data_IF_360531967772
#
_entry.id   IF_360531967772
#
_cell.length_a   1.000
_cell.length_b   1.000
_cell.length_c   1.000
_cell.angle_alpha   90.00
_cell.angle_beta   90.00
_cell.angle_gamma   90.00
#
_symmetry.space_group_name_H-M   'P 1'
#
loop_
_entity.id
_entity.type
_entity.pdbx_description
1 polymer ?
#
# COMPACT_ATOMS: atom_id res chain seq x y z
N UNK A 1 5.44 -33.08 -8.47
CA UNK A 1 4.88 -32.56 -7.63
C UNK A 1 6.09 -32.00 -6.91
N UNK A 2 6.84 -31.26 -7.30
CA UNK A 2 8.25 -31.23 -6.79
C UNK A 2 7.46 -29.88 -5.23
N UNK A 3 7.86 -30.27 -3.62
CA UNK A 3 7.36 -29.99 -2.79
C UNK A 3 8.44 -28.91 -2.58
N UNK A 4 8.03 -27.82 -3.04
CA UNK A 4 9.33 -26.74 -2.49
C UNK A 4 9.25 -26.97 -1.05
N UNK A 5 10.95 -26.07 -0.33
CA UNK A 5 11.18 -26.31 1.10
C UNK A 5 10.24 -26.01 1.78
N UNK A 6 9.70 -26.44 2.85
CA UNK A 6 9.01 -25.71 3.88
C UNK A 6 9.49 -24.25 4.27
N UNK A 7 9.01 -23.59 4.55
CA UNK A 7 9.26 -21.91 5.17
C UNK A 7 9.95 -22.29 6.54
N UNK A 8 11.01 -21.60 6.79
CA UNK A 8 11.83 -21.89 7.91
C UNK A 8 10.97 -20.96 8.93
N UNK A 9 10.45 -21.64 10.22
CA UNK A 9 9.62 -21.17 11.21
C UNK A 9 10.06 -19.66 11.60
N UNK A 10 11.31 -19.42 11.30
CA UNK A 10 11.91 -17.83 11.57
C UNK A 10 11.61 -17.04 10.20
N UNK A 11 10.88 -17.19 9.49
CA UNK A 11 10.50 -16.33 8.09
C UNK A 11 9.87 -15.21 8.37
N UNK A 12 8.47 -15.76 9.62
CA UNK A 12 7.89 -14.38 9.90
C UNK A 12 8.17 -13.51 10.84
N UNK A 13 8.75 -14.62 11.77
CA UNK A 13 9.60 -13.17 12.90
C UNK A 13 10.63 -12.38 12.08
N UNK A 14 11.63 -13.05 11.21
CA UNK A 14 12.39 -12.35 10.81
C UNK A 14 12.19 -10.58 9.28
N UNK A 15 10.91 -11.23 9.29
CA UNK A 15 9.96 -9.93 7.97
C UNK A 15 9.53 -9.17 9.44
N UNK A 16 9.02 -9.22 10.87
CA UNK A 16 8.73 -8.27 11.82
C UNK A 16 9.62 -7.59 12.34
N UNK A 17 10.83 -8.10 12.47
CA UNK A 17 12.07 -7.54 13.05
C UNK A 17 12.90 -6.50 11.89
N UNK A 18 12.93 -6.92 10.94
CA UNK A 18 13.43 -6.04 9.33
C UNK A 18 12.94 -4.32 9.96
N UNK A 19 12.19 -3.86 10.10
CA UNK A 19 12.02 -2.36 10.47
C UNK A 19 12.21 -1.96 11.80
N UNK A 20 12.37 -2.77 12.96
CA UNK A 20 12.87 -2.07 14.32
C UNK A 20 14.43 -2.51 13.87
N UNK A 21 15.03 -3.65 13.59
CA UNK A 21 16.63 -3.55 12.97
C UNK A 21 17.15 -2.73 12.07
N UNK A 22 16.90 -2.29 11.16
CA UNK A 22 16.26 -0.78 9.85
C UNK A 22 16.64 0.62 11.23
N UNK A 23 15.42 0.61 12.09
CA UNK A 23 15.56 1.94 12.55
C UNK A 23 16.76 1.91 13.64
N UNK A 24 16.77 1.25 14.36
CA UNK A 24 17.95 0.94 15.16
C UNK A 24 19.71 1.38 14.30
N UNK A 25 19.48 1.09 13.54
CA UNK A 25 20.75 1.30 12.74
C UNK A 25 20.90 2.41 11.85
N UNK A 26 19.77 2.72 11.51
CA UNK A 26 19.38 4.24 10.90
C UNK A 26 19.90 5.56 11.55
N UNK A 27 19.35 5.03 13.05
CA UNK A 27 19.49 5.68 14.01
C UNK A 27 21.11 6.10 14.32
N UNK A 28 21.76 5.03 14.31
CA UNK A 28 23.18 5.15 14.81
C UNK A 28 24.15 5.38 13.58
N UNK A 29 23.97 5.68 12.43
CA UNK A 29 24.83 5.77 11.69
C UNK A 29 24.07 6.69 10.24
N UNK A 30 22.55 6.66 10.02
CA UNK A 30 22.29 8.14 9.32
C UNK A 30 22.55 7.20 8.13
N UNK A 31 22.91 7.16 7.29
CA UNK A 31 22.82 6.45 5.75
C UNK A 31 21.89 5.32 5.36
N UNK A 32 20.49 5.47 5.17
CA UNK A 32 19.55 4.76 5.20
C UNK A 32 19.88 3.31 3.68
N UNK A 33 20.85 3.89 2.80
CA UNK A 33 21.20 3.09 1.74
C UNK A 33 22.34 1.65 2.43
N UNK A 34 23.29 2.19 2.98
CA UNK A 34 24.31 1.46 3.85
C UNK A 34 23.46 0.65 4.83
N UNK A 35 22.64 0.98 5.75
CA UNK A 35 21.80 0.53 7.04
C UNK A 35 21.11 -0.54 6.28
N UNK A 36 20.15 -0.22 4.94
CA UNK A 36 19.23 -1.16 4.56
C UNK A 36 19.83 -2.36 3.97
N UNK A 37 21.31 -2.17 3.30
CA UNK A 37 21.98 -3.39 2.64
C UNK A 37 22.88 -4.06 3.61
N UNK A 38 23.21 -3.52 4.83
CA UNK A 38 23.68 -4.01 5.94
C UNK A 38 22.58 -5.29 7.20
N UNK A 39 21.48 -4.30 6.63
CA UNK A 39 20.27 -5.42 7.43
C UNK A 39 20.01 -6.23 6.54
N UNK A 40 19.68 -6.37 5.30
CA UNK A 40 19.81 -7.47 4.75
C UNK A 40 20.72 -8.64 4.57
N UNK A 41 22.24 -8.41 4.47
CA UNK A 41 22.86 -9.03 4.93
C UNK A 41 23.02 -9.93 5.88
N UNK A 42 22.33 -9.42 7.25
CA UNK A 42 22.11 -9.54 8.85
C UNK A 42 20.76 -10.84 8.75
N UNK A 43 19.90 -10.23 7.87
CA UNK A 43 18.90 -11.74 7.37
C UNK A 43 19.26 -12.62 6.85
N UNK A 44 20.02 -12.38 5.69
CA UNK A 44 20.58 -13.56 5.20
C UNK A 44 21.61 -14.25 6.25
N UNK A 45 22.65 -13.82 7.18
CA UNK A 45 23.01 -14.78 8.05
C UNK A 45 21.89 -15.42 8.98
N UNK A 46 21.33 -14.75 9.31
CA UNK A 46 20.12 -15.30 10.29
C UNK A 46 19.57 -16.47 9.45
N UNK A 47 18.89 -16.11 7.85
CA UNK A 47 18.56 -17.24 7.24
C UNK A 47 19.74 -18.97 7.32
N UNK A 48 21.05 -18.79 7.49
CA UNK A 48 21.80 -19.66 7.14
C UNK A 48 22.04 -19.99 8.44
N UNK A 49 22.17 -19.28 9.97
CA UNK A 49 22.97 -20.10 10.69
C UNK A 49 21.51 -20.48 11.90
N UNK A 50 20.66 -19.91 11.74
CA UNK A 50 19.22 -20.04 12.49
C UNK A 50 18.68 -21.79 12.63
N UNK A 51 18.47 -21.59 11.13
CA UNK A 51 17.95 -23.23 11.09
C UNK A 51 19.26 -24.48 11.56
N UNK A 52 20.09 -24.01 11.80
CA UNK A 52 21.46 -25.36 12.45
C UNK A 52 21.65 -24.91 14.06
N UNK A 53 21.76 -23.34 14.21
CA UNK A 53 22.50 -23.39 15.75
C UNK A 53 20.81 -22.83 16.50
N UNK A 54 19.34 -22.82 15.86
CA UNK A 54 18.27 -22.59 16.65
C UNK A 54 18.26 -20.80 16.42
N UNK A 55 16.76 -19.86 16.94
CA UNK A 55 16.53 -18.82 16.99
C UNK A 55 17.40 -18.41 18.27
N UNK A 56 18.12 -17.36 18.36
CA UNK A 56 18.59 -16.68 19.89
C UNK A 56 17.78 -16.17 20.55
N UNK A 57 18.04 -16.10 21.77
CA UNK A 57 16.94 -15.38 23.00
C UNK A 57 16.53 -13.98 22.43
N UNK A 58 17.62 -13.05 22.15
CA UNK A 58 17.55 -11.85 21.52
C UNK A 58 17.43 -11.71 20.15
N UNK A 59 16.72 -12.65 18.94
CA UNK A 59 17.10 -12.32 17.86
C UNK A 59 17.11 -11.20 17.16
N UNK A 60 16.49 -9.93 18.01
CA UNK A 60 16.58 -8.17 17.50
C UNK A 60 18.09 -7.98 17.47
N UNK A 61 18.35 -8.34 18.98
CA UNK A 61 19.62 -7.76 19.10
C UNK A 61 20.94 -8.23 18.66
N UNK A 62 20.74 -9.94 18.10
CA UNK A 62 21.26 -10.32 17.22
C UNK A 62 21.59 -9.81 15.81
N UNK A 63 20.40 -9.49 15.12
CA UNK A 63 20.28 -8.79 13.76
C UNK A 63 20.82 -7.41 13.74
N UNK A 64 20.69 -6.41 15.07
CA UNK A 64 21.54 -5.19 15.34
C UNK A 64 22.74 -5.44 14.90
N UNK A 65 23.16 -5.93 16.05
CA UNK A 65 25.01 -6.37 15.64
C UNK A 65 25.64 -6.66 14.91
N UNK A 66 25.08 -7.78 14.29
CA UNK A 66 25.52 -8.22 12.71
C UNK A 66 25.58 -7.10 11.86
N UNK A 67 24.23 -6.66 11.96
CA UNK A 67 24.18 -5.06 10.99
C UNK A 67 25.24 -4.09 11.41
N UNK A 68 24.92 -4.05 12.49
CA UNK A 68 25.84 -3.08 12.80
C UNK A 68 27.64 -2.95 12.50
N UNK A 69 28.18 -4.20 12.77
CA UNK A 69 29.58 -4.80 11.93
C UNK A 69 29.88 -4.41 10.76
N UNK A 70 28.80 -4.74 9.71
CA UNK A 70 28.72 -4.73 8.86
C UNK A 70 28.74 -2.66 8.26
N UNK A 71 27.79 -2.25 8.78
CA UNK A 71 28.44 -0.75 8.83
C UNK A 71 29.05 -0.21 9.32
N UNK A 72 30.07 -0.41 10.25
CA UNK A 72 31.59 -0.31 10.44
C UNK A 72 32.39 -1.06 9.45
N UNK A 73 32.67 -2.33 8.67
CA UNK A 73 33.00 -2.42 7.77
C UNK A 73 32.98 -1.61 6.52
N UNK A 74 31.65 -1.63 6.08
CA UNK A 74 31.97 -0.34 4.91
C UNK A 74 32.04 0.96 5.30
N UNK A 75 31.72 1.69 6.33
CA UNK A 75 32.59 3.10 6.98
C UNK A 75 34.24 2.45 6.73
N UNK A 76 34.52 1.84 7.24
CA UNK A 76 36.40 1.75 7.38
C UNK A 76 37.05 1.46 5.45
N UNK A 77 36.12 0.69 4.42
CA UNK A 77 36.43 0.43 3.42
C UNK A 77 35.89 1.77 2.68
N UNK A 78 34.88 2.87 3.08
CA UNK A 78 34.66 3.90 2.24
C UNK A 78 35.67 4.98 2.70
N UNK A 79 35.86 5.02 3.96
CA UNK A 79 37.24 5.86 4.13
C UNK A 79 38.69 5.43 3.80
N UNK A 80 38.95 4.36 3.79
CA UNK A 80 40.55 3.85 3.09
C UNK A 80 40.08 4.01 1.11
N UNK A 81 39.15 3.78 0.90
CA UNK A 81 38.82 4.21 -0.78
C UNK A 81 38.97 5.76 -0.94
N UNK A 82 38.39 6.63 0.21
CA UNK A 82 38.76 8.16 -0.10
C UNK A 82 40.06 8.60 0.44
N UNK A 83 40.74 7.68 1.27
CA UNK A 83 41.69 8.12 1.29
C UNK A 83 43.14 7.67 0.50
N UNK A 84 42.78 6.83 -0.34
CA UNK A 84 43.51 6.46 -1.57
C UNK A 84 43.18 7.02 -2.55
N UNK A 85 41.75 8.01 -2.85
CA UNK A 85 41.44 8.71 -4.17
C UNK A 85 42.09 10.09 -3.92
N UNK A 86 42.08 10.35 -1.83
CA UNK A 86 42.39 11.46 -1.33
C UNK A 86 44.32 11.57 -0.91
N UNK A 87 44.61 11.14 -2.19
CA UNK A 87 46.28 11.40 -1.69
C UNK A 87 46.91 12.36 -2.24
N UNK A 88 45.76 13.34 -2.49
CA UNK A 88 46.17 14.52 -2.61
C UNK A 88 45.81 16.10 -1.58
N UNK A 89 45.30 15.90 -0.91
CA UNK A 89 44.89 16.76 0.08
C UNK A 89 44.43 15.95 1.97
N UNK A 90 45.32 16.11 2.62
CA UNK A 90 45.68 16.52 4.15
C UNK A 90 44.69 16.27 5.18
N UNK A 91 44.76 15.38 5.82
CA UNK A 91 44.47 15.34 7.24
C UNK A 91 42.62 15.46 7.49
N UNK A 92 42.13 14.20 7.63
CA UNK A 92 40.50 14.47 8.39
C UNK A 92 40.58 13.42 9.61
N UNK A 93 40.47 13.76 10.90
CA UNK A 93 40.32 13.25 11.85
C UNK A 93 39.48 12.76 12.33
N UNK A 94 40.29 10.82 13.17
CA UNK A 94 39.94 9.93 13.23
C UNK A 94 38.28 10.25 14.19
N UNK A 95 37.94 10.82 14.62
CA UNK A 95 36.65 11.34 15.63
C UNK A 95 35.21 10.79 15.31
N UNK A 96 34.91 10.33 14.33
CA UNK A 96 33.90 9.97 14.10
C UNK A 96 33.59 8.51 13.63
N UNK A 97 34.60 7.85 14.62
CA UNK A 97 33.93 6.36 14.82
C UNK A 97 33.07 6.24 15.89
N UNK A 98 31.54 5.85 15.76
CA UNK A 98 31.00 5.42 16.23
C UNK A 98 30.85 5.69 17.62
N UNK A 99 30.13 6.01 18.75
CA UNK A 99 29.78 5.71 20.37
C UNK A 99 29.51 4.49 20.78
N UNK A 100 29.78 4.21 21.88
CA UNK A 100 30.34 2.64 21.99
C UNK A 100 28.69 2.13 22.46
N UNK A 101 28.54 0.73 22.51
CA UNK A 101 27.35 0.31 22.75
C UNK A 101 26.52 0.59 24.37
N UNK A 102 26.58 0.95 24.63
CA UNK A 102 25.78 1.56 25.96
C UNK A 102 24.45 1.84 25.80
N UNK A 103 23.75 1.62 24.86
CA UNK A 103 22.13 2.17 25.21
C UNK A 103 21.48 1.57 25.24
N UNK A 104 21.59 0.41 25.59
CA UNK A 104 20.23 -0.95 26.06
C UNK A 104 18.35 0.31 26.11
N UNK A 105 18.62 1.41 26.46
CA UNK A 105 17.57 2.53 26.23
C UNK A 105 16.60 2.85 24.91
N UNK A 106 18.07 2.80 23.62
CA UNK A 106 17.97 3.13 22.90
C UNK A 106 17.19 1.76 21.73
N UNK A 107 17.35 0.92 22.12
CA UNK A 107 16.95 0.10 21.26
C UNK A 107 15.46 -0.58 21.70
N UNK A 108 14.68 0.06 22.48
CA UNK A 108 13.32 -0.48 22.58
C UNK A 108 12.22 0.67 21.94
N UNK A 109 12.82 1.65 21.17
CA UNK A 109 12.04 2.58 20.05
C UNK A 109 11.33 1.78 18.98
N UNK A 110 10.33 1.68 18.78
CA UNK A 110 10.04 1.50 17.22
C UNK A 110 9.78 2.77 16.15
N UNK A 111 10.55 2.54 15.42
CA UNK A 111 10.87 3.69 14.35
C UNK A 111 10.18 3.37 13.08
N UNK A 112 9.46 2.57 13.02
CA UNK A 112 8.59 1.55 11.96
C UNK A 112 7.79 2.83 10.92
N UNK A 113 7.37 4.07 12.36
CA UNK A 113 6.88 4.65 11.55
C UNK A 113 8.05 6.23 10.51
N UNK A 114 9.16 6.25 11.25
CA UNK A 114 10.02 7.52 11.03
C UNK A 114 10.54 6.78 9.22
N UNK A 115 10.68 5.49 9.38
CA UNK A 115 11.20 4.85 8.27
C UNK A 115 10.13 4.30 7.17
N UNK A 116 8.49 4.53 7.66
CA UNK A 116 7.70 4.81 6.32
C UNK A 116 7.49 6.50 6.10
N UNK A 117 7.72 7.27 6.46
CA UNK A 117 7.57 8.90 6.23
C UNK A 117 9.24 9.06 5.34
N UNK A 118 10.26 8.08 5.40
CA UNK A 118 11.38 7.91 4.56
C UNK A 118 11.04 7.46 2.98
N UNK A 119 10.74 5.94 3.54
CA UNK A 119 10.04 5.05 1.93
C UNK A 119 9.00 6.10 1.46
N UNK A 120 8.57 6.98 1.66
CA UNK A 120 7.24 7.78 1.10
C UNK A 120 7.76 9.18 0.91
N UNK A 121 8.76 9.52 1.02
CA UNK A 121 9.13 11.09 0.38
C UNK A 121 8.77 11.46 -0.34
N UNK A 122 8.26 12.76 -0.98
CA UNK A 122 7.86 13.38 -1.97
C UNK A 122 8.70 13.31 -3.06
N UNK A 123 10.00 13.45 -3.09
CA UNK A 123 11.04 13.46 -3.60
C UNK A 123 11.31 12.01 -4.64
N UNK A 124 10.46 11.16 -3.83
CA UNK A 124 10.17 9.49 -4.58
C UNK A 124 9.05 9.64 -5.72
N UNK A 125 8.81 8.94 -6.99
CA UNK A 125 7.77 8.69 -7.96
C UNK A 125 7.09 7.61 -6.76
N UNK A 126 5.69 7.34 -6.93
CA UNK A 126 4.93 6.90 -6.78
C UNK A 126 5.18 5.17 -6.48
N UNK A 127 5.98 4.47 -7.90
CA UNK A 127 6.37 3.05 -7.67
C UNK A 127 7.80 2.83 -7.13
N UNK A 128 8.70 4.42 -6.65
CA UNK A 128 9.85 3.99 -6.07
C UNK A 128 9.05 3.55 -4.35
N UNK A 129 8.52 4.59 -4.44
CA UNK A 129 8.02 4.84 -2.90
C UNK A 129 7.19 2.93 -2.43
N UNK A 130 6.44 2.99 -3.13
CA UNK A 130 6.02 1.37 -2.66
C UNK A 130 6.87 0.32 -3.05
N UNK A 131 7.79 0.49 -3.75
CA UNK A 131 9.13 -0.54 -3.90
C UNK A 131 9.97 -0.70 -3.02
N UNK A 132 9.93 0.73 -2.64
CA UNK A 132 11.24 1.21 -1.02
C UNK A 132 10.61 0.75 0.11
N UNK A 133 9.04 0.55 0.27
CA UNK A 133 8.11 0.36 1.86
C UNK A 133 8.27 -0.62 1.52
N UNK A 134 7.93 -1.42 0.48
CA UNK A 134 7.70 -3.16 0.43
C UNK A 134 9.31 -3.89 1.13
N UNK A 135 10.30 -3.14 0.44
CA UNK A 135 11.68 -3.28 0.81
C UNK A 135 12.40 -3.06 2.18
N UNK A 136 12.31 -2.12 2.99
CA UNK A 136 12.43 -1.64 3.87
C UNK A 136 11.99 -1.81 5.06
N UNK A 137 10.26 -1.88 4.99
CA UNK A 137 9.15 -1.94 6.08
C UNK A 137 8.77 -3.06 5.71
N UNK A 138 8.35 -3.76 4.67
CA UNK A 138 7.61 -5.00 4.29
C UNK A 138 8.48 -5.69 4.91
N UNK A 139 9.84 -5.98 4.42
CA UNK A 139 10.60 -7.26 4.07
C UNK A 139 11.03 -7.83 3.19
N UNK A 140 10.25 -7.40 2.23
CA UNK A 140 10.36 -8.33 1.12
C UNK A 140 11.34 -8.49 0.13
N UNK A 141 12.00 -9.55 -0.32
CA UNK A 141 13.18 -9.60 -1.28
C UNK A 141 12.60 -8.55 -2.48
N UNK A 142 13.71 -8.49 -3.36
CA UNK A 142 13.45 -7.77 -4.87
C UNK A 142 12.87 -8.51 -5.73
N UNK A 143 13.40 -10.05 -5.51
CA UNK A 143 12.59 -10.71 -6.73
C UNK A 143 11.02 -10.73 -5.90
N UNK A 144 10.48 -10.94 -4.74
CA UNK A 144 8.72 -11.28 -4.27
C UNK A 144 8.69 -10.05 -4.80
N UNK A 145 9.14 -8.44 -4.84
CA UNK A 145 8.70 -7.82 -5.24
C UNK A 145 8.59 -7.22 -6.61
N UNK A 146 9.47 -8.02 -7.14
CA UNK A 146 9.30 -7.86 -9.11
C UNK A 146 8.95 -8.42 -9.36
N UNK A 147 8.14 -10.00 -9.08
CA UNK A 147 7.19 -10.91 -9.28
C UNK A 147 5.59 -10.24 -8.85
N UNK A 148 5.57 -9.49 -7.91
CA UNK A 148 4.18 -8.51 -7.60
C UNK A 148 3.93 -7.57 -8.03
N UNK A 149 4.70 -6.68 -9.19
CA UNK A 149 4.47 -5.94 -10.01
C UNK A 149 4.89 -6.62 -11.87
N UNK A 150 4.97 -7.65 -11.84
CA UNK A 150 5.46 -8.20 -12.90
C UNK A 150 6.91 -7.55 -13.77
N UNK A 151 7.62 -7.22 -13.05
CA UNK A 151 8.68 -6.56 -13.80
C UNK A 151 9.67 -7.50 -13.87
N UNK A 152 10.49 -7.57 -14.82
CA UNK A 152 12.25 -8.31 -14.19
C UNK A 152 12.82 -7.83 -13.12
N UNK A 153 13.12 -8.75 -12.41
CA UNK A 153 13.99 -8.11 -10.95
C UNK A 153 15.25 -7.51 -10.94
N UNK A 154 16.13 -7.32 -12.45
CA UNK A 154 16.86 -6.42 -12.37
C UNK A 154 16.28 -5.24 -12.46
N UNK A 155 15.05 -4.62 -13.35
CA UNK A 155 14.38 -3.63 -13.14
C UNK A 155 14.18 -2.94 -11.95
N UNK A 156 13.50 -3.62 -10.80
CA UNK A 156 13.18 -3.55 -9.63
C UNK A 156 14.14 -3.40 -8.72
N UNK A 157 15.45 -3.98 -9.14
CA UNK A 157 16.90 -3.74 -8.47
C UNK A 157 17.29 -2.20 -8.63
N UNK A 158 17.57 -1.78 -9.97
CA UNK A 158 17.86 -0.53 -10.25
C UNK A 158 16.56 0.64 -9.62
N UNK A 159 15.19 0.17 -9.66
CA UNK A 159 14.27 1.27 -9.21
C UNK A 159 14.37 1.37 -7.46
N UNK A 160 14.75 0.15 -6.62
CA UNK A 160 15.14 0.59 -5.63
C UNK A 160 16.65 0.85 -5.36
N UNK A 161 17.61 0.93 -5.75
CA UNK A 161 18.68 1.86 -5.96
C UNK A 161 18.69 3.31 -6.58
N UNK A 162 17.99 3.63 -7.25
CA UNK A 162 17.38 4.92 -7.18
C UNK A 162 16.65 5.75 -6.75
N UNK A 163 15.37 4.68 -5.89
CA UNK A 163 15.28 5.44 -4.42
C UNK A 163 15.83 5.60 -3.40
N UNK A 164 16.69 5.04 -2.98
CA UNK A 164 17.83 4.90 -2.49
C UNK A 164 18.92 6.02 -2.39
N UNK A 165 19.31 6.08 -3.37
CA UNK A 165 20.07 7.13 -3.63
C UNK A 165 19.52 8.47 -3.60
N UNK A 166 18.33 8.73 -3.96
CA UNK A 166 17.67 10.02 -4.26
C UNK A 166 17.01 10.27 -2.34
N UNK A 167 16.77 9.39 -1.99
CA UNK A 167 16.74 9.77 -0.10
C UNK A 167 18.36 10.35 0.49
N UNK A 168 19.60 9.72 -0.24
CA UNK A 168 20.48 10.11 0.45
C UNK A 168 20.91 11.31 -0.12
N UNK A 169 20.37 11.91 -0.90
CA UNK A 169 21.11 13.02 -1.86
C UNK A 169 20.12 14.27 -1.34
N UNK A 170 18.53 13.57 -0.55
CA UNK A 170 17.71 14.61 0.04
C UNK A 170 18.12 15.70 0.83
N UNK A 171 18.69 14.71 1.82
CA UNK A 171 19.60 15.43 3.36
C UNK A 171 18.32 15.01 3.74
N UNK A 172 17.60 14.20 3.89
CA UNK A 172 16.23 14.19 4.80
C UNK A 172 16.61 13.50 6.06
N UNK A 173 16.43 14.12 7.22
CA UNK A 173 16.87 13.63 8.29
C UNK A 173 16.15 12.60 9.21
N UNK A 174 16.92 11.21 9.59
CA UNK A 174 15.91 10.62 9.92
C UNK A 174 15.58 10.62 11.17
N UNK A 175 14.15 11.26 11.11
CA UNK A 175 12.99 11.74 12.74
C UNK A 175 11.76 12.33 11.90
N UNK A 176 11.08 11.70 12.78
CA UNK A 176 9.38 12.06 12.72
C UNK A 176 9.57 13.48 12.16
N UNK A 177 8.39 13.32 11.26
CA UNK A 177 8.04 14.90 10.60
C UNK A 177 7.45 15.71 12.16
N UNK A 178 8.76 16.78 13.03
CA UNK A 178 8.46 17.37 14.21
C UNK A 178 7.23 18.57 14.13
N UNK A 179 6.21 18.22 14.76
CA UNK A 179 5.89 20.01 15.11
C UNK A 179 6.77 20.53 15.86
N UNK A 180 7.42 21.45 14.97
CA UNK A 180 7.82 22.75 15.67
C UNK A 180 7.07 23.40 17.00
N UNK A 181 7.38 23.21 18.02
CA UNK A 181 6.89 24.02 18.79
C UNK A 181 7.78 25.27 18.81
N UNK A 182 7.17 26.21 18.09
CA UNK A 182 7.54 27.49 18.21
C UNK A 182 6.68 28.12 19.31
N UNK A 183 7.76 28.19 20.28
CA UNK A 183 7.63 28.71 21.40
C UNK A 183 8.13 29.88 21.14
N UNK A 184 6.93 30.76 20.70
CA UNK A 184 7.05 32.08 19.98
C UNK A 184 5.73 32.76 20.13
N UNK A 185 4.71 34.05 20.62
CA UNK A 185 4.20 34.49 19.90
C UNK A 185 4.15 34.81 18.72
N UNK A 186 3.57 34.25 17.59
CA UNK A 186 2.80 34.93 16.63
C UNK A 186 3.82 33.71 15.29
N UNK A 187 3.17 33.03 14.34
CA UNK A 187 3.25 33.16 13.11
C UNK A 187 4.12 31.41 12.96
N UNK A 188 3.28 30.39 12.70
CA UNK A 188 3.81 29.43 12.65
C UNK A 188 3.16 27.69 12.74
N UNK A 189 1.54 27.93 13.32
CA UNK A 189 1.07 26.84 13.83
C UNK A 189 0.02 25.83 12.32
N UNK A 190 0.43 26.90 11.63
CA UNK A 190 -0.39 26.07 10.22
C UNK A 190 0.55 25.37 9.34
N UNK A 191 1.97 25.96 9.40
CA UNK A 191 2.33 25.24 8.28
C UNK A 191 3.52 23.72 8.53
N UNK A 192 3.79 23.72 9.96
CA UNK A 192 4.04 22.45 10.37
C UNK A 192 2.99 21.26 10.49
N UNK A 193 1.95 21.74 10.99
CA UNK A 193 0.66 20.87 11.18
C UNK A 193 0.24 20.12 9.74
N UNK A 194 0.47 21.25 8.86
CA UNK A 194 0.06 20.73 7.05
C UNK A 194 1.05 20.17 6.92
N UNK A 195 2.71 20.16 6.90
CA UNK A 195 3.47 19.00 6.58
C UNK A 195 3.65 18.00 7.16
N UNK A 196 2.98 17.33 8.28
CA UNK A 196 2.89 16.31 8.84
C UNK A 196 1.73 15.40 8.50
N UNK A 197 0.46 16.29 8.42
CA UNK A 197 -0.59 15.62 7.81
C UNK A 197 -0.53 15.36 6.34
N UNK A 198 0.47 15.87 4.98
CA UNK A 198 0.76 15.73 3.84
C UNK A 198 1.61 14.70 4.20
N UNK A 199 2.18 14.65 4.75
CA UNK A 199 3.58 13.74 4.84
C UNK A 199 3.05 12.03 5.14
N UNK A 200 1.99 12.40 5.76
CA UNK A 200 1.09 11.11 6.43
C UNK A 200 -0.32 10.43 5.62
N UNK A 201 -0.63 11.34 4.84
CA UNK A 201 -1.25 11.53 3.85
C UNK A 201 -0.80 10.37 2.81
N UNK A 202 1.06 10.63 2.62
CA UNK A 202 1.42 10.21 1.42
C UNK A 202 1.65 8.83 1.65
N UNK A 203 2.24 8.15 3.58
CA UNK A 203 2.01 7.16 3.57
C UNK A 203 0.66 5.81 3.60
N UNK A 204 -0.40 6.74 3.75
CA UNK A 204 -1.07 6.10 3.95
C UNK A 204 -1.51 6.10 2.06
N UNK A 205 -2.01 6.30 1.23
CA UNK A 205 -1.72 6.58 -0.54
C UNK A 205 -0.93 5.85 -0.31
N UNK A 206 0.39 5.87 -0.15
CA UNK A 206 1.61 4.03 -0.75
C UNK A 206 0.87 2.82 0.06
N UNK A 207 0.53 2.47 1.29
CA UNK A 207 -0.23 1.50 1.94
C UNK A 207 -1.38 1.30 0.75
N UNK A 208 -2.37 1.78 0.70
CA UNK A 208 -3.55 1.50 0.06
C UNK A 208 -3.31 1.36 -1.64
N UNK A 209 -2.17 1.76 -2.53
CA UNK A 209 -1.44 1.25 -3.82
C UNK A 209 -1.18 -0.03 -3.25
N UNK A 210 -0.45 -0.34 -2.35
CA UNK A 210 -0.07 -1.56 -2.07
C UNK A 210 -1.20 -2.54 -2.09
N UNK A 211 -2.26 -2.42 -1.07
CA UNK A 211 -3.32 -2.85 -0.56
C UNK A 211 -4.00 -3.20 -2.31
N UNK A 212 -4.41 -2.38 -3.33
CA UNK A 212 -4.98 -2.49 -4.29
C UNK A 212 -4.58 -3.45 -5.00
N UNK A 213 -2.99 -3.44 -5.32
CA UNK A 213 -2.16 -4.43 -6.22
C UNK A 213 -2.39 -5.47 -5.42
N UNK A 214 -2.36 -5.72 -4.73
CA UNK A 214 -2.79 -7.23 -3.61
C UNK A 214 -4.03 -7.32 -4.08
N UNK A 215 -4.88 -6.62 -4.43
CA UNK A 215 -6.67 -7.22 -4.05
C UNK A 215 -7.21 -7.14 -5.49
N UNK A 216 -6.44 -6.40 -6.51
CA UNK A 216 -7.12 -6.45 -7.81
C UNK A 216 -6.34 -6.19 -8.28
N UNK A 217 -5.04 -7.38 -8.98
CA UNK A 217 -3.68 -6.96 -10.09
C UNK A 217 -4.30 -5.99 -11.37
N UNK A 218 -3.02 -5.17 -11.16
CA UNK A 218 -3.38 -4.38 -12.54
C UNK A 218 -3.12 -4.99 -13.99
N UNK A 219 -1.91 -5.44 -13.80
CA UNK A 219 -1.76 -6.81 -14.86
C UNK A 219 -1.90 -8.26 -14.60
N UNK A 220 -1.55 -9.00 -15.44
CA UNK A 220 -1.41 -10.86 -15.39
C UNK A 220 -2.73 -11.67 -15.32
N UNK A 221 -2.38 -12.64 -15.21
CA UNK A 221 -3.27 -13.87 -15.49
C UNK A 221 -4.28 -13.84 -13.86
N UNK A 222 -3.06 -13.27 -12.69
CA UNK A 222 -3.63 -13.24 -11.47
C UNK A 222 -4.76 -12.38 -11.10
N UNK A 223 -5.98 -12.70 -10.66
CA UNK A 223 -6.63 -11.30 -9.77
C UNK A 223 -6.31 -11.05 -8.98
N UNK A 224 -5.34 -11.85 -7.98
CA UNK A 224 -5.12 -11.22 -6.59
C UNK A 224 -3.61 -11.86 -6.19
N UNK A 225 -3.27 -10.84 -5.77
CA UNK A 225 -1.64 -10.81 -5.04
C UNK A 225 -1.82 -10.78 -3.18
N UNK A 226 -2.56 -11.96 -2.64
CA UNK A 226 -2.60 -11.73 -1.49
C UNK A 226 -1.55 -11.82 -0.10
N UNK A 227 -0.50 -11.69 -0.52
CA UNK A 227 0.86 -11.79 -0.34
C UNK A 227 0.77 -10.17 -0.08
N UNK A 228 0.70 -9.07 -0.70
CA UNK A 228 0.44 -7.60 -1.07
C UNK A 228 -0.97 -7.22 -0.09
N UNK A 229 -2.04 -7.55 -0.13
CA UNK A 229 -3.27 -7.13 0.64
C UNK A 229 -2.83 -7.52 2.03
N UNK A 230 -2.28 -8.65 2.16
CA UNK A 230 -1.94 -9.34 3.52
C UNK A 230 -1.02 -8.09 4.45
N UNK A 231 0.34 -8.19 3.52
CA UNK A 231 1.32 -6.95 3.79
C UNK A 231 0.89 -5.58 4.06
N UNK A 232 0.14 -4.79 3.06
CA UNK A 232 -0.82 -4.02 3.29
C UNK A 232 -1.52 -3.68 4.58
N UNK A 233 -1.94 -4.19 5.04
CA UNK A 233 -3.06 -4.80 6.64
C UNK A 233 -2.33 -4.72 7.29
N UNK A 234 -0.96 -5.33 7.43
CA UNK A 234 -0.17 -5.33 8.44
C UNK A 234 0.39 -4.27 8.79
N UNK A 235 1.15 -3.40 8.07
CA UNK A 235 1.77 -2.30 7.79
C UNK A 235 0.92 -0.87 8.69
N UNK A 236 -0.50 -1.17 7.98
CA UNK A 236 -1.11 -0.42 8.51
C UNK A 236 -2.07 -0.62 9.84
N UNK A 237 -1.82 -1.70 10.21
CA UNK A 237 -2.45 -1.74 12.05
C UNK A 237 -0.91 -1.37 12.63
N UNK A 238 0.13 -1.71 12.11
CA UNK A 238 1.36 -0.59 13.03
C UNK A 238 1.38 0.53 12.65
N UNK A 239 0.84 1.23 11.94
CA UNK A 239 1.29 2.67 11.58
C UNK A 239 -0.63 3.29 12.57
N UNK A 240 -1.75 2.35 13.03
CA UNK A 240 -2.31 2.89 13.57
C UNK A 240 -2.39 2.50 15.04
N UNK A 241 -1.27 1.76 15.31
CA UNK A 241 -0.96 1.48 16.53
C UNK A 241 0.37 2.66 17.25
N UNK A 242 0.85 3.41 16.52
CA UNK A 242 1.65 4.37 17.06
C UNK A 242 0.75 5.50 16.51
N UNK A 243 -0.31 5.76 15.82
CA UNK A 243 -1.07 6.96 15.62
C UNK A 243 -2.54 6.47 16.06
N UNK A 244 -3.39 6.27 17.23
CA UNK A 244 -4.95 5.47 17.75
C UNK A 244 -5.57 6.67 17.67
N UNK A 245 -5.26 8.00 17.55
CA UNK A 245 -5.41 9.01 17.34
C UNK A 245 -6.53 9.34 15.92
N UNK A 246 -5.77 8.92 14.96
CA UNK A 246 -5.80 9.36 13.54
C UNK A 246 -6.85 8.46 12.95
N UNK A 247 -7.79 9.46 12.63
CA UNK A 247 -9.16 8.93 11.91
C UNK A 247 -9.02 8.33 10.77
N UNK A 248 -8.25 8.77 9.57
CA UNK A 248 -7.41 8.74 8.37
C UNK A 248 -6.76 7.30 8.06
N UNK A 249 -5.84 7.29 9.02
CA UNK A 249 -5.56 5.76 9.33
C UNK A 249 -6.26 4.79 9.82
N UNK A 250 -7.73 4.90 10.96
CA UNK A 250 -8.18 3.82 11.03
C UNK A 250 -9.42 3.69 10.36
N UNK A 251 -9.71 5.33 9.29
CA UNK A 251 -10.19 4.95 8.33
C UNK A 251 -9.66 3.71 6.64
N UNK A 252 -8.20 3.87 6.62
CA UNK A 252 -7.92 3.65 5.92
C UNK A 252 -7.58 1.71 6.19
N UNK A 253 -7.50 1.57 7.81
CA UNK A 253 -7.48 0.23 8.19
C UNK A 253 -8.78 -0.95 7.87
N UNK A 254 -9.74 0.09 7.87
CA UNK A 254 -11.15 -0.11 7.53
C UNK A 254 -11.51 -0.39 6.86
N UNK A 255 -10.80 0.23 5.21
CA UNK A 255 -11.49 -0.26 4.34
C UNK A 255 -10.37 -1.14 3.73
N UNK A 256 -9.92 -1.14 4.33
CA UNK A 256 -8.72 -2.66 3.71
C UNK A 256 -9.15 -3.92 4.04
N UNK A 257 -9.57 -4.16 5.65
CA UNK A 257 -10.58 -5.17 6.53
C UNK A 257 -11.77 -5.22 5.55
N UNK A 258 -12.83 -4.47 5.73
CA UNK A 258 -13.72 -4.32 5.01
C UNK A 258 -13.64 -4.80 3.18
N UNK A 259 -12.78 -4.16 2.65
CA UNK A 259 -12.74 -4.79 1.07
C UNK A 259 -12.15 -6.22 1.02
N UNK A 260 -11.08 -6.32 1.92
CA UNK A 260 -10.26 -8.13 1.79
C UNK A 260 -11.17 -8.79 2.54
N UNK A 261 -12.28 -8.62 3.48
CA UNK A 261 -13.05 -9.71 3.60
C UNK A 261 -13.61 -10.44 2.83
N UNK A 262 -14.59 -9.88 1.36
CA UNK A 262 -14.69 -10.23 0.25
C UNK A 262 -14.10 -11.03 0.00
N UNK A 263 -12.87 -11.56 -0.28
CA UNK A 263 -11.75 -12.16 -1.03
C UNK A 263 -11.83 -13.48 -0.91
N UNK A 264 -12.79 -14.43 -0.26
CA UNK A 264 -12.92 -15.98 -0.47
C UNK A 264 -13.94 -16.16 -1.49
N UNK A 265 -15.31 -15.06 -1.70
CA UNK A 265 -16.09 -15.13 -2.33
C UNK A 265 -15.96 -14.16 -3.97
N UNK A 266 -14.60 -13.86 -3.94
CA UNK A 266 -14.33 -12.83 -5.42
C UNK A 266 -13.95 -13.85 -6.49
N UNK A 267 -13.71 -15.15 -6.56
CA UNK A 267 -12.98 -16.04 -7.32
C UNK A 267 -13.75 -17.03 -7.33
N UNK A 268 -14.14 -17.47 -8.53
CA UNK A 268 -14.28 -18.90 -8.57
C UNK A 268 -13.91 -19.76 -8.77
N UNK A 269 -14.37 -21.13 -8.91
CA UNK A 269 -13.65 -22.53 -8.92
C UNK A 269 -12.43 -22.25 -9.98
N UNK A 270 -12.62 -21.83 -11.48
CA UNK A 270 -11.60 -21.58 -12.31
C UNK A 270 -11.12 -20.49 -12.42
N UNK A 271 -11.09 -19.63 -11.70
CA UNK A 271 -10.38 -18.15 -11.00
C UNK A 271 -10.84 -17.54 -12.04
N UNK A 272 -12.11 -17.18 -12.42
CA UNK A 272 -13.38 -16.79 -12.94
C UNK A 272 -13.45 -15.34 -11.76
N UNK A 273 -13.53 -14.15 -12.58
CA UNK A 273 -14.29 -12.73 -11.14
C UNK A 273 -15.48 -12.86 -11.08
N UNK A 274 -15.84 -13.05 -9.95
CA UNK A 274 -17.12 -12.86 -9.60
C UNK A 274 -17.37 -11.44 -9.02
N UNK A 275 -18.28 -10.58 -10.08
CA UNK A 275 -19.00 -9.08 -9.18
C UNK A 275 -19.34 -9.83 -7.74
N UNK A 276 -19.44 -8.42 -7.36
CA UNK A 276 -20.22 -7.90 -5.47
C UNK A 276 -21.12 -8.16 -5.56
N UNK A 277 -22.14 -8.29 -6.21
CA UNK A 277 -23.35 -8.29 -6.62
C UNK A 277 -23.75 -10.02 -6.37
N UNK A 278 -22.96 -10.67 -7.20
CA UNK A 278 -23.03 -12.43 -7.43
C UNK A 278 -22.66 -13.19 -6.26
N UNK A 279 -21.48 -12.06 -5.58
CA UNK A 279 -20.77 -12.75 -4.34
C UNK A 279 -21.51 -13.34 -3.60
N UNK A 280 -20.98 -14.60 -2.93
CA UNK A 280 -21.58 -15.60 -1.87
C UNK A 280 -21.15 -14.56 -0.29
N UNK A 281 -22.00 -13.73 -0.13
CA UNK A 281 -21.90 -13.22 1.20
C UNK A 281 -21.50 -14.25 2.47
N UNK A 282 -21.95 -15.52 2.03
CA UNK A 282 -21.80 -16.78 3.56
C UNK A 282 -20.05 -16.65 3.53
N UNK A 283 -19.60 -16.60 2.39
CA UNK A 283 -18.06 -16.76 2.37
C UNK A 283 -17.13 -15.47 2.72
N UNK A 284 -17.71 -14.23 2.76
CA UNK A 284 -16.88 -13.18 3.64
C UNK A 284 -16.08 -13.55 5.01
N UNK A 285 -15.54 -13.28 5.65
CA UNK A 285 -14.73 -12.80 6.77
C UNK A 285 -16.06 -12.30 7.50
N UNK A 286 -16.43 -12.49 8.44
CA UNK A 286 -17.64 -11.63 9.54
C UNK A 286 -16.43 -10.99 10.74
N UNK A 287 -15.24 -11.64 10.67
CA UNK A 287 -14.82 -10.77 12.17
C UNK A 287 -13.72 -9.79 11.62
N UNK A 288 -13.37 -9.37 10.17
CA UNK A 288 -13.15 -8.73 9.83
C UNK A 288 -13.65 -7.75 9.09
N UNK A 289 -15.04 -8.08 8.95
CA UNK A 289 -16.26 -6.68 8.85
C UNK A 289 -16.75 -6.08 9.99
N UNK A 290 -16.95 -7.15 11.40
CA UNK A 290 -16.88 -6.13 12.65
C UNK A 290 -15.81 -5.47 12.82
N UNK A 291 -14.31 -5.91 12.66
CA UNK A 291 -13.34 -4.99 13.20
C UNK A 291 -13.48 -3.56 12.20
N UNK A 292 -13.92 -3.82 10.89
CA UNK A 292 -13.92 -2.98 9.98
C UNK A 292 -14.95 -1.92 10.01
N UNK A 293 -15.93 -2.33 10.53
CA UNK A 293 -17.39 -1.60 11.22
C UNK A 293 -17.27 -1.05 12.24
N UNK A 294 -16.75 -1.25 13.45
CA UNK A 294 -15.80 -0.32 14.46
C UNK A 294 -15.05 0.25 14.47
N UNK A 295 -14.09 0.05 13.45
CA UNK A 295 -12.95 0.83 13.23
C UNK A 295 -13.54 2.45 12.19
N UNK A 296 -14.21 2.30 11.70
CA UNK A 296 -15.09 3.18 10.69
C UNK A 296 -15.92 4.28 12.21
N UNK A 297 -16.64 3.55 12.31
CA UNK A 297 -17.66 3.78 13.44
C UNK A 297 -17.26 5.08 14.51
N UNK A 298 -15.73 4.24 14.85
CA UNK A 298 -15.57 5.13 15.67
C UNK A 298 -14.50 6.37 15.32
N UNK A 299 -14.22 5.96 13.87
CA UNK A 299 -13.53 7.48 13.09
C UNK A 299 -14.59 8.42 12.84
N UNK A 300 -15.64 8.10 12.25
CA UNK A 300 -16.44 9.37 12.10
C UNK A 300 -16.98 9.85 12.87
N UNK A 301 -16.80 9.35 14.69
CA UNK A 301 -17.44 9.73 15.34
C UNK A 301 -16.33 10.82 16.26
N UNK A 302 -15.20 11.02 16.10
CA UNK A 302 -14.19 11.37 16.79
C UNK A 302 -13.88 12.87 15.76
N UNK A 303 -14.25 13.35 15.04
CA UNK A 303 -13.38 14.77 14.09
C UNK A 303 -13.69 14.77 12.90
N UNK A 304 -12.72 15.39 12.14
CA UNK A 304 -12.57 15.68 10.73
C UNK A 304 -12.95 14.45 10.16
N UNK A 305 -13.93 14.10 9.12
CA UNK A 305 -14.02 13.21 8.30
C UNK A 305 -13.14 13.55 6.75
N UNK A 306 -12.41 12.44 6.65
CA UNK A 306 -11.03 12.22 5.57
C UNK A 306 -11.87 11.24 4.56
N UNK A 307 -10.86 11.01 3.44
CA UNK A 307 -11.47 10.52 2.22
C UNK A 307 -11.39 8.85 2.54
N UNK A 308 -10.86 8.14 3.75
CA UNK A 308 -10.83 7.00 3.49
C UNK A 308 -11.69 6.25 4.86
N UNK A 309 -12.20 7.51 5.32
CA UNK A 309 -13.07 7.35 6.64
C UNK A 309 -14.61 6.78 5.67
N UNK A 310 -14.64 7.95 4.03
CA UNK A 310 -15.46 7.97 3.36
C UNK A 310 -16.09 6.73 2.53
N UNK A 311 -15.01 6.48 2.25
CA UNK A 311 -14.65 5.16 1.55
C UNK A 311 -14.92 3.98 2.01
N UNK A 312 -14.39 3.56 3.43
CA UNK A 312 -14.84 2.64 4.79
C UNK A 312 -15.70 2.68 5.14
N UNK A 313 -16.62 3.98 4.98
CA UNK A 313 -18.36 3.98 5.51
C UNK A 313 -19.26 3.41 4.19
N UNK A 314 -18.32 3.38 2.41
CA UNK A 314 -19.11 3.01 1.41
C UNK A 314 -19.41 1.62 1.79
N UNK A 315 -17.52 0.78 2.02
CA UNK A 315 -17.46 -0.73 2.26
C UNK A 315 -18.24 -0.80 3.38
N UNK A 316 -18.84 -0.68 4.44
CA UNK A 316 -19.55 -0.92 5.34
C UNK A 316 -21.03 -1.49 5.20
N UNK A 317 -21.42 -0.10 4.37
CA UNK A 317 -22.77 -0.51 3.98
C UNK A 317 -23.17 -1.43 2.87
N UNK A 318 -22.28 -1.61 2.02
CA UNK A 318 -22.70 -2.99 1.39
C UNK A 318 -22.18 -4.11 2.37
N UNK A 319 -21.14 -4.18 3.03
CA UNK A 319 -20.70 -5.61 3.84
C UNK A 319 -21.78 -5.62 4.67
N UNK A 320 -22.61 -5.13 5.52
CA UNK A 320 -23.62 -4.93 6.38
C UNK A 320 -24.97 -5.23 6.06
N UNK A 321 -24.95 -5.05 4.47
CA UNK A 321 -25.92 -5.58 4.00
C UNK A 321 -26.50 -7.27 3.80
N UNK A 322 -27.54 -8.06 4.03
CA UNK A 322 -27.91 -9.42 4.07
C UNK A 322 -27.58 -9.97 2.91
N UNK A 323 -28.42 -9.38 1.24
CA UNK A 323 -27.93 -9.28 0.19
C UNK A 323 -27.88 -8.05 -0.71
N UNK A 324 -27.38 -8.60 -1.64
CA UNK A 324 -26.70 -7.76 -2.79
C UNK A 324 -28.03 -6.24 -2.87
N UNK A 325 -29.56 -6.99 -2.94
CA UNK A 325 -30.46 -6.14 -3.37
C UNK A 325 -30.99 -5.40 -2.15
N UNK A 326 -30.68 -5.87 -0.96
CA UNK A 326 -30.77 -4.97 0.39
C UNK A 326 -29.82 -3.46 0.51
N UNK A 327 -28.94 -3.53 -0.33
CA UNK A 327 -27.85 -2.62 -0.43
C UNK A 327 -27.89 -1.05 -0.60
N UNK A 328 -28.02 -0.54 0.99
CA UNK A 328 -28.45 1.08 0.55
C UNK A 328 -28.03 1.93 0.57
N UNK A 329 -28.14 2.07 -1.33
CA UNK A 329 -27.89 2.90 -2.14
C UNK A 329 -28.16 4.49 -2.35
N UNK A 330 -29.13 4.65 -1.29
CA UNK A 330 -29.16 5.77 -0.93
C UNK A 330 -27.98 6.62 -0.24
N UNK A 331 -27.82 5.59 1.04
CA UNK A 331 -27.00 6.07 1.89
C UNK A 331 -25.32 6.09 0.86
N UNK A 332 -25.22 5.21 -0.12
CA UNK A 332 -24.30 5.14 -0.73
C UNK A 332 -23.54 6.28 -1.90
N UNK A 333 -24.53 6.73 -2.16
CA UNK A 333 -24.88 7.72 -3.41
C UNK A 333 -24.92 9.28 -1.99
N UNK A 334 -24.98 9.71 -1.05
CA UNK A 334 -25.02 10.24 -0.58
C UNK A 334 -23.54 10.62 0.32
N UNK A 335 -22.96 9.73 0.71
CA UNK A 335 -21.02 9.29 0.76
C UNK A 335 -20.34 9.49 -0.45
N UNK A 336 -20.90 9.34 -1.56
CA UNK A 336 -19.93 9.90 -2.64
C UNK A 336 -20.16 11.01 -3.14
N UNK A 337 -20.90 11.58 -2.51
CA UNK A 337 -21.36 12.80 -3.11
C UNK A 337 -20.53 13.44 -2.20
N UNK A 338 -20.33 13.44 -0.63
CA UNK A 338 -19.48 13.86 0.14
C UNK A 338 -17.77 13.68 -0.13
N UNK A 339 -17.68 12.62 -0.82
CA UNK A 339 -16.15 11.84 -1.17
C UNK A 339 -15.82 12.96 -2.57
N UNK A 340 -16.71 12.91 -3.11
CA UNK A 340 -17.16 13.44 -4.74
C UNK A 340 -16.13 15.08 -4.91
N UNK A 341 -16.85 15.76 -3.29
CA UNK A 341 -16.35 17.15 -3.03
C UNK A 341 -15.12 17.06 -2.55
N UNK A 342 -15.04 16.16 -1.79
CA UNK A 342 -13.53 16.62 -1.17
C UNK A 342 -12.54 16.06 -1.95
N UNK A 343 -12.26 15.39 -3.21
CA UNK A 343 -11.26 14.83 -4.29
C UNK A 343 -11.80 14.99 -5.43
N UNK A 344 -10.22 15.44 -5.70
CA UNK A 344 -10.56 15.94 -7.42
C UNK A 344 -9.99 14.42 -7.61
N UNK A 345 -11.03 13.23 -7.62
CA UNK A 345 -10.58 12.03 -8.05
C UNK A 345 -11.54 11.32 -9.45
N UNK A 346 -11.36 11.71 -10.63
CA UNK A 346 -12.12 10.84 -11.77
C UNK A 346 -12.86 9.50 -11.21
N UNK A 347 -11.96 8.12 -10.39
CA UNK A 347 -12.55 7.17 -10.29
C UNK A 347 -13.54 7.46 -8.90
N UNK A 348 -13.77 8.39 -8.39
CA UNK A 348 -14.40 8.55 -7.04
C UNK A 348 -15.79 9.27 -8.03
N UNK A 349 -16.01 9.68 -9.20
CA UNK A 349 -16.62 10.59 -9.97
C UNK A 349 -17.33 9.20 -10.38
N UNK A 350 -16.77 8.68 -10.91
CA UNK A 350 -17.37 7.01 -11.97
C UNK A 350 -17.61 6.24 -11.00
N UNK A 351 -17.72 6.13 -9.98
CA UNK A 351 -18.02 5.21 -8.92
C UNK A 351 -19.56 6.15 -8.55
N UNK A 352 -19.14 7.16 -7.98
CA UNK A 352 -20.59 8.46 -7.44
C UNK A 352 -21.57 8.16 -8.89
N UNK A 353 -21.04 7.92 -10.34
CA UNK A 353 -22.22 7.84 -10.92
C UNK A 353 -22.56 6.65 -11.29
N UNK A 354 -22.37 5.17 -10.81
CA UNK A 354 -23.13 4.40 -10.46
C UNK A 354 -23.94 3.98 -9.41
N UNK A 355 -23.35 4.82 -8.39
CA UNK A 355 -24.49 5.01 -6.87
C UNK A 355 -25.74 6.00 -7.49
N UNK A 356 -25.47 6.97 -8.50
CA UNK A 356 -25.95 7.57 -8.86
C UNK A 356 -27.45 7.01 -9.84
N UNK A 357 -26.48 6.32 -10.41
CA UNK A 357 -27.51 5.17 -11.38
C UNK A 357 -28.77 4.30 -11.07
N UNK A 358 -27.71 3.34 -10.02
CA UNK A 358 -28.76 2.58 -8.87
C UNK A 358 -30.24 3.18 -8.20
N UNK A 359 -29.75 5.08 -7.98
CA UNK A 359 -30.70 4.94 -7.58
C UNK A 359 -31.65 5.71 -7.90
N UNK A 360 -31.48 6.49 -9.33
CA UNK A 360 -32.34 7.63 -10.30
C UNK A 360 -32.60 7.00 -11.22
N UNK A 361 -32.17 5.43 -11.65
CA UNK A 361 -31.97 4.75 -13.19
C UNK A 361 -30.58 4.52 -14.21
N UNK A 362 -30.71 4.10 -14.95
CA UNK A 362 -29.34 4.28 -15.95
C UNK A 362 -29.42 5.41 -16.87
N UNK A 363 -30.42 5.89 -17.23
CA UNK A 363 -30.34 7.66 -17.87
C UNK A 363 -29.56 8.41 -17.14
N UNK A 364 -30.08 8.82 -15.66
CA UNK A 364 -29.21 9.61 -15.18
C UNK A 364 -27.62 9.30 -14.61
N UNK A 365 -27.28 8.45 -14.31
CA UNK A 365 -25.94 7.77 -14.76
C UNK A 365 -25.09 7.91 -16.48
N UNK A 366 -26.23 7.38 -17.09
CA UNK A 366 -25.52 7.77 -18.36
C UNK A 366 -25.25 9.21 -18.83
N UNK A 367 -25.89 10.00 -18.04
CA UNK A 367 -25.91 11.49 -18.67
C UNK A 367 -24.69 12.04 -17.17
N UNK A 368 -24.22 11.74 -16.15
CA UNK A 368 -23.45 12.28 -15.87
C UNK A 368 -22.22 11.53 -16.30
N UNK A 369 -21.88 10.21 -16.76
CA UNK A 369 -20.89 9.86 -16.78
C UNK A 369 -20.51 10.39 -18.45
N UNK A 370 -21.14 11.27 -19.72
CA UNK A 370 -21.14 12.18 -20.34
C UNK A 370 -19.61 13.34 -19.62
N UNK A 371 -19.87 13.77 -18.44
CA UNK A 371 -18.82 14.70 -18.14
C UNK A 371 -17.19 14.03 -17.77
N UNK A 372 -17.53 12.60 -17.75
CA UNK A 372 -16.24 12.01 -17.60
C UNK A 372 -15.30 11.66 -18.87
N UNK A 373 -15.89 12.00 -20.23
CA UNK A 373 -15.72 11.57 -21.93
C UNK A 373 -14.57 12.70 -22.34
N UNK A 374 -14.52 13.58 -21.19
CA UNK A 374 -13.28 14.93 -21.54
C UNK A 374 -12.11 14.97 -20.38
N UNK A 375 -12.70 13.98 -19.37
CA UNK A 375 -11.67 14.10 -18.31
C UNK A 375 -10.43 13.16 -18.84
N UNK A 376 -9.18 14.20 -18.82
CA UNK A 376 -7.62 13.38 -19.87
C UNK A 376 -7.13 12.24 -18.65
N UNK A 377 -7.45 12.05 -17.69
CA UNK A 377 -7.28 10.66 -16.72
C UNK A 377 -7.77 9.74 -17.19
N UNK A 378 -8.91 9.85 -17.54
CA UNK A 378 -9.69 8.89 -17.79
C UNK A 378 -9.76 8.36 -19.77
N UNK A 379 -9.02 8.78 -19.98
CA UNK A 379 -8.81 8.96 -21.58
C UNK A 379 -8.09 7.33 -21.77
N UNK A 380 -8.73 6.43 -22.54
CA UNK A 380 -8.40 5.24 -22.65
C UNK A 380 -8.46 4.16 -21.65
N UNK A 381 -8.97 4.55 -20.17
CA UNK A 381 -9.18 3.91 -19.24
C UNK A 381 -10.24 2.61 -19.37
N UNK A 382 -10.03 1.22 -19.03
CA UNK A 382 -11.05 0.87 -19.50
C UNK A 382 -12.27 0.42 -18.90
N UNK A 383 -12.31 1.07 -17.28
CA UNK A 383 -13.00 0.99 -16.47
C UNK A 383 -14.89 1.87 -16.76
N UNK A 384 -13.70 3.33 -17.58
CA UNK A 384 -15.25 4.47 -18.00
C UNK A 384 -15.85 3.65 -19.38
N UNK A 385 -15.07 2.68 -20.06
CA UNK A 385 -16.31 1.56 -21.08
C UNK A 385 -16.72 0.62 -20.27
N UNK A 386 -16.19 -0.26 -19.58
CA UNK A 386 -16.76 -1.17 -18.51
C UNK A 386 -18.38 -0.83 -17.66
N UNK A 387 -18.56 0.89 -17.01
CA UNK A 387 -19.24 1.23 -16.42
C UNK A 387 -20.68 1.83 -17.44
N UNK A 388 -20.19 1.88 -18.61
CA UNK A 388 -20.84 2.55 -19.87
C UNK A 388 -21.43 1.41 -20.14
N UNK A 389 -20.77 0.49 -20.57
CA UNK A 389 -21.68 -1.05 -20.75
C UNK A 389 -22.37 -1.19 -20.24
N UNK A 390 -22.56 -1.27 -18.55
CA UNK A 390 -22.94 -1.97 -17.87
C UNK A 390 -24.47 -1.07 -17.53
N UNK A 391 -24.51 0.19 -17.83
CA UNK A 391 -25.76 1.55 -17.76
C UNK A 391 -26.61 1.39 -18.62
N UNK A 392 -25.66 0.75 -20.08
CA UNK A 392 -25.97 0.55 -21.21
C UNK A 392 -27.29 -0.68 -21.39
N UNK A 393 -26.54 -1.87 -20.56
CA UNK A 393 -27.48 -2.95 -20.47
C UNK A 393 -28.66 -2.55 -19.63
N UNK A 394 -28.34 -2.00 -18.28
CA UNK A 394 -29.58 -2.12 -17.48
C UNK A 394 -30.77 -0.79 -18.24
N UNK A 395 -30.45 -0.33 -19.36
CA UNK A 395 -31.33 1.03 -20.13
C UNK A 395 -31.89 0.51 -20.78
N UNK A 396 -31.51 -1.30 -21.18
CA UNK A 396 -31.79 -2.40 -22.44
C UNK A 396 -31.20 -1.75 -23.88
N UNK A 397 -30.39 -1.11 -24.15
CA UNK A 397 -29.31 -1.00 -25.35
C UNK A 397 -28.34 -2.26 -25.19
N UNK A 398 -29.18 -3.09 -25.87
CA UNK A 398 -27.98 -4.37 -25.92
C UNK A 398 -26.91 -4.20 -26.57
N UNK A 399 -27.33 -3.38 -27.82
CA UNK A 399 -25.94 -3.14 -28.78
C UNK A 399 -25.28 -2.50 -28.08
N UNK A 400 -25.17 -1.00 -27.92
CA UNK A 400 -24.19 -0.39 -26.98
C UNK A 400 -23.78 -1.00 -25.87
N UNK A 401 -24.08 -1.53 -24.99
CA UNK A 401 -23.42 -2.60 -23.90
C UNK A 401 -23.04 -3.35 -24.54
N UNK A 402 -22.92 -4.30 -25.57
CA UNK A 402 -22.00 -5.22 -26.23
C UNK A 402 -20.90 -4.53 -26.37
N UNK A 403 -20.65 -3.82 -27.34
CA UNK A 403 -19.74 -2.83 -27.83
C UNK A 403 -18.96 -2.57 -27.15
N UNK A 404 -19.54 -1.43 -25.97
CA UNK A 404 -18.57 -1.22 -24.72
C UNK A 404 -17.88 -2.44 -24.18
N UNK A 405 -18.48 -3.12 -23.63
CA UNK A 405 -18.22 -4.46 -22.95
C UNK A 405 -16.58 -4.86 -23.93
N UNK A 406 -16.57 -5.22 -25.26
CA UNK A 406 -15.16 -5.43 -26.01
C UNK A 406 -14.48 -4.67 -25.95
N UNK A 407 -14.86 -3.47 -26.16
CA UNK A 407 -13.79 -2.06 -26.16
C UNK A 407 -13.29 -2.08 -24.45
N UNK A 408 -13.69 -2.46 -23.57
CA UNK A 408 -13.42 -2.51 -22.12
C UNK A 408 -12.23 -3.52 -21.83
N UNK A 409 -12.91 -4.89 -22.33
CA UNK A 409 -12.06 -5.77 -22.42
C UNK A 409 -10.83 -5.86 -23.27
N UNK A 410 -10.76 -5.15 -24.14
CA UNK A 410 -9.23 -4.88 -25.74
C UNK A 410 -8.61 -3.73 -24.62
N UNK A 411 -8.99 -2.97 -23.71
CA UNK A 411 -7.81 -2.30 -23.03
C UNK A 411 -7.26 -2.45 -21.33
N UNK A 412 -7.99 -3.75 -20.82
CA UNK A 412 -7.66 -3.85 -20.03
C UNK A 412 -6.46 -4.64 -19.89
N UNK A 413 -5.35 -4.71 -18.89
CA UNK A 413 -4.00 -5.80 -18.92
C UNK A 413 -4.25 -6.83 -18.28
N UNK A 414 -5.62 -6.94 -17.35
CA UNK A 414 -5.96 -8.02 -16.20
C UNK A 414 -6.58 -9.18 -17.06
N UNK A 415 -5.94 -10.06 -17.04
CA UNK A 415 -6.50 -11.38 -17.66
C UNK A 415 -8.07 -11.84 -17.10
N UNK A 416 -8.35 -11.42 -15.86
CA UNK A 416 -9.27 -11.89 -15.22
C UNK A 416 -10.52 -10.89 -15.63
N UNK A 417 -10.28 -9.92 -15.66
CA UNK A 417 -11.29 -9.03 -16.31
C UNK A 417 -11.45 -8.76 -17.42
N UNK A 418 -10.72 -8.53 -18.45
CA UNK A 418 -10.72 -8.93 -20.17
C UNK A 418 -12.00 -10.23 -20.04
N UNK A 419 -11.43 -11.75 -19.39
CA UNK A 419 -12.43 -12.59 -19.55
C UNK A 419 -13.52 -11.96 -19.27
N UNK A 420 -13.75 -11.73 -18.05
CA UNK A 420 -15.37 -11.17 -17.56
C UNK A 420 -16.12 -10.30 -18.40
N UNK A 421 -15.31 -9.60 -18.62
CA UNK A 421 -15.99 -8.43 -19.81
C UNK A 421 -16.52 -9.16 -21.18
N UNK A 422 -15.45 -9.64 -21.52
CA UNK A 422 -15.96 -11.02 -22.78
C UNK A 422 -17.26 -11.39 -22.36
N UNK A 423 -16.85 -12.37 -21.34
CA UNK A 423 -18.07 -13.26 -21.09
C UNK A 423 -19.51 -12.33 -21.06
N UNK A 424 -19.58 -11.12 -21.02
CA UNK A 424 -20.48 -10.26 -20.54
C UNK A 424 -21.53 -10.15 -21.89
N UNK A 425 -20.19 -9.63 -22.80
CA UNK A 425 -20.36 -9.64 -24.15
C UNK A 425 -21.16 -10.59 -24.88
N UNK A 426 -20.99 -12.23 -24.07
CA UNK A 426 -21.42 -13.33 -24.90
C UNK A 426 -22.49 -13.71 -24.88
N UNK A 427 -22.92 -13.45 -23.32
CA UNK A 427 -24.13 -13.97 -22.48
C UNK A 427 -25.07 -12.64 -23.23
N UNK A 428 -25.05 -11.32 -23.72
CA UNK A 428 -25.78 -10.52 -24.56
C UNK A 428 -26.06 -10.87 -25.56
N UNK A 429 -25.33 -11.51 -26.18
CA UNK A 429 -24.87 -11.78 -27.76
C UNK A 429 -26.33 -13.18 -27.90
N UNK A 430 -26.34 -13.90 -26.70
CA UNK A 430 -26.82 -15.31 -26.82
C UNK A 430 -26.23 -16.50 -26.99
N UNK A 431 -24.57 -16.01 -26.86
CA UNK A 431 -23.66 -17.00 -27.21
C UNK A 431 -23.32 -17.96 -26.08
N UNK A 432 -24.30 -18.61 -25.30
CA UNK A 432 -23.61 -19.33 -23.92
C UNK A 432 -23.45 -20.85 -24.30
#
# INVERSE_FOLDING_TARGET
MTIGPEPFPGEHLLRDLVPQVLGAVMRRFGDFAAAEDAVQEALIAAARQWPNEGVPDNPRGWLIHVAARRMTDHIRAELARRRREALVVSQATEEQLAPPPDEAAALDQDDTLTLLFMCCHPALSRSSAIALTLRAVGGLTTAEIAGAFLVPEATMAQRISRAKQRIRSSGVPFRLPTLRQTQGPGHGRGAASDERTERLGAVLHVLYLIFNEGYATSSGPELQRTDLSNEAIRLARLVRNQLPGDGEVAGLLALMLLTDARRPARTGPDGELIPLAQQDRGLWNKDAIAEGVELVTEALSQGSIGAYQLQAAIAAVHDESPRAEDTDWAQILALYGLLDRMTDNPMVTLNHTIALAMVQGPEAGLRRLKTLDTDPRLAGHHRLEAVRAHLLEMSGDREGAIAHYLKAAARTASVPEQNYLNTQAARLRGED
#
